data_IF_068149004644
#
_entry.id   IF_068149004644
#
_cell.length_a   1.000
_cell.length_b   1.000
_cell.length_c   1.000
_cell.angle_alpha   90.00
_cell.angle_beta   90.00
_cell.angle_gamma   90.00
#
_symmetry.space_group_name_H-M   'P 1'
#
loop_
_entity.id
_entity.type
_entity.pdbx_description
1 polymer ?
#
# COMPACT_ATOMS: atom_id res chain seq x y z
N UNK A 1 13.80 9.34 12.18
CA UNK A 1 13.36 9.13 10.68
C UNK A 1 12.40 9.52 10.33
N UNK A 2 12.50 11.07 8.98
CA UNK A 2 11.31 11.39 8.54
C UNK A 2 10.73 10.29 7.47
N UNK A 3 9.49 10.01 8.17
CA UNK A 3 8.93 8.46 7.41
C UNK A 3 8.08 9.48 6.28
N UNK A 4 8.48 8.77 5.27
CA UNK A 4 8.11 9.54 3.77
C UNK A 4 6.43 9.21 4.05
N UNK A 5 5.63 10.30 4.04
CA UNK A 5 4.22 9.82 3.96
C UNK A 5 3.82 9.49 2.91
N UNK A 6 3.02 8.57 2.02
CA UNK A 6 2.54 8.55 1.02
C UNK A 6 1.79 9.56 0.87
N UNK A 7 1.23 10.81 0.10
CA UNK A 7 0.19 11.61 -0.18
C UNK A 7 -1.21 10.85 -0.22
N UNK A 8 -1.75 11.85 -0.34
CA UNK A 8 -3.49 11.64 -0.56
C UNK A 8 -3.80 11.54 -2.25
N UNK A 9 -5.02 11.26 -2.43
CA UNK A 9 -5.19 10.32 -3.35
C UNK A 9 -5.60 11.42 -4.37
N UNK A 10 -4.83 11.01 -5.40
CA UNK A 10 -4.39 11.67 -6.93
C UNK A 10 -5.39 10.84 -8.16
N UNK A 11 -5.91 11.37 -8.94
CA UNK A 11 -6.70 11.42 -10.48
C UNK A 11 -5.03 11.43 -11.11
N UNK A 12 -4.36 10.30 -11.24
CA UNK A 12 -3.61 10.18 -12.42
C UNK A 12 -4.13 8.94 -13.39
N UNK A 13 -3.53 9.07 -14.33
CA UNK A 13 -3.44 7.89 -15.18
C UNK A 13 -4.68 6.53 -15.72
N UNK A 14 -5.88 7.57 -15.14
CA UNK A 14 -7.42 7.88 -15.36
C UNK A 14 -8.13 6.62 -14.12
N UNK A 15 -7.39 6.62 -13.25
CA UNK A 15 -7.58 5.68 -12.12
C UNK A 15 -7.70 6.35 -10.56
N UNK A 16 -7.85 6.16 -9.40
CA UNK A 16 -7.56 7.08 -8.14
C UNK A 16 -6.10 6.05 -7.91
N UNK A 17 -5.27 6.87 -7.67
CA UNK A 17 -3.99 6.26 -6.93
C UNK A 17 -3.24 7.36 -5.75
N UNK A 18 -2.61 6.85 -4.99
CA UNK A 18 -1.48 8.05 -3.98
C UNK A 18 -0.83 7.97 -4.48
N UNK A 19 -0.03 8.93 -4.88
CA UNK A 19 0.89 9.57 -5.34
C UNK A 19 2.51 10.04 -4.02
N UNK A 20 3.67 9.90 -4.65
CA UNK A 20 4.73 10.04 -4.09
C UNK A 20 5.11 11.84 -3.78
N UNK A 21 5.02 12.09 -2.25
CA UNK A 21 5.30 13.44 -2.02
C UNK A 21 5.78 14.61 -2.82
N UNK A 22 4.93 15.03 -3.93
CA UNK A 22 5.26 16.79 -4.88
C UNK A 22 4.93 17.85 -4.34
N UNK A 23 5.77 18.52 -3.37
CA UNK A 23 5.68 19.58 -2.44
C UNK A 23 4.30 20.09 -2.36
N UNK A 24 4.10 19.13 -0.90
CA UNK A 24 2.70 19.56 -0.43
C UNK A 24 2.66 20.55 0.65
N UNK A 25 2.81 21.15 0.71
CA UNK A 25 2.92 22.59 1.95
C UNK A 25 1.52 22.05 2.86
N UNK A 26 2.52 22.27 4.20
CA UNK A 26 1.91 21.80 5.37
C UNK A 26 1.85 22.93 6.17
N UNK A 27 1.44 23.23 7.05
CA UNK A 27 1.20 24.26 7.70
C UNK A 27 1.23 23.67 9.17
N UNK A 28 2.49 23.72 10.35
CA UNK A 28 2.24 23.58 11.37
C UNK A 28 1.73 24.72 12.23
N UNK A 29 0.39 24.18 13.15
CA UNK A 29 -0.24 24.32 13.98
C UNK A 29 0.27 25.78 14.39
N UNK A 30 1.66 25.36 15.08
CA UNK A 30 2.58 26.48 16.33
C UNK A 30 2.89 27.74 15.43
N UNK A 31 2.55 27.39 13.82
CA UNK A 31 3.44 28.57 13.02
C UNK A 31 1.77 29.38 12.63
N UNK A 32 0.90 29.32 12.84
CA UNK A 32 -0.54 30.07 12.43
C UNK A 32 -1.29 30.58 13.07
N UNK A 33 -2.18 31.81 12.70
CA UNK A 33 -2.87 32.63 13.74
C UNK A 33 -4.21 32.19 13.44
N UNK A 34 -4.62 32.78 14.14
CA UNK A 34 -6.07 32.16 14.19
C UNK A 34 -6.87 33.29 13.28
N UNK A 35 -7.47 32.58 12.54
CA UNK A 35 -8.78 33.27 11.82
C UNK A 35 -8.33 32.83 9.87
N UNK A 36 -6.87 32.64 9.87
CA UNK A 36 -6.34 32.54 8.25
C UNK A 36 -6.54 31.86 7.65
N UNK A 37 -7.13 32.21 6.54
CA UNK A 37 -7.92 31.98 5.85
C UNK A 37 -7.14 31.42 4.58
N UNK A 38 -6.03 31.78 4.23
CA UNK A 38 -5.07 30.90 2.90
C UNK A 38 -4.70 29.42 3.54
N UNK A 39 -4.61 28.69 5.20
CA UNK A 39 -4.32 27.54 5.39
C UNK A 39 -5.63 27.01 5.34
N UNK A 40 -5.31 25.56 4.46
CA UNK A 40 -6.37 24.76 4.41
C UNK A 40 -5.97 23.20 4.37
N UNK A 41 -4.82 23.41 4.68
CA UNK A 41 -3.57 21.79 5.15
C UNK A 41 -2.86 21.94 6.57
N UNK A 42 -3.82 21.58 7.85
CA UNK A 42 -2.78 21.72 8.87
C UNK A 42 -2.46 20.77 9.53
N UNK A 43 -1.04 20.25 10.01
CA UNK A 43 -0.56 19.08 11.17
C UNK A 43 -0.31 19.86 12.74
N UNK A 44 -0.82 19.11 13.35
CA UNK A 44 -0.22 19.30 14.71
C UNK A 44 -0.26 17.62 15.35
N UNK A 45 0.41 17.85 16.78
CA UNK A 45 0.70 16.91 17.72
C UNK A 45 0.50 16.87 19.32
N UNK A 46 0.70 15.95 20.17
CA UNK A 46 0.73 16.68 21.41
C UNK A 46 1.87 17.26 22.08
N UNK A 47 2.37 17.85 21.39
CA UNK A 47 3.50 19.21 21.33
C UNK A 47 3.27 20.21 21.16
N UNK A 48 2.05 20.42 20.11
CA UNK A 48 1.70 21.81 20.08
C UNK A 48 0.12 22.20 21.11
N UNK A 49 0.67 22.91 22.40
CA UNK A 49 -0.46 23.29 23.29
C UNK A 49 -1.04 24.06 23.05
N UNK A 50 -1.27 24.84 21.81
CA UNK A 50 -2.02 26.19 21.13
C UNK A 50 -2.81 25.37 20.04
N UNK A 51 -3.02 23.58 20.17
CA UNK A 51 -3.70 23.39 18.98
C UNK A 51 -5.14 23.87 18.53
N UNK A 52 -5.86 24.25 19.89
CA UNK A 52 -7.28 24.61 19.43
C UNK A 52 -7.46 25.94 18.52
N UNK A 53 -6.33 26.51 18.19
CA UNK A 53 -6.67 27.49 16.62
C UNK A 53 -7.11 27.13 15.75
N UNK A 54 -7.03 25.85 15.52
CA UNK A 54 -7.69 24.98 14.19
C UNK A 54 -8.96 25.08 14.18
N UNK A 55 -9.88 25.50 15.09
CA UNK A 55 -11.05 25.71 15.57
C UNK A 55 -11.85 26.89 14.23
N UNK A 56 -11.13 28.12 14.94
CA UNK A 56 -11.00 29.65 14.55
C UNK A 56 -10.63 29.34 12.77
N UNK A 57 -10.06 28.35 11.80
CA UNK A 57 -9.38 28.50 10.64
C UNK A 57 -11.02 28.20 10.46
N UNK A 58 -11.32 28.98 9.11
CA UNK A 58 -12.26 28.82 8.57
C UNK A 58 -12.58 27.44 7.36
N UNK A 59 -11.22 27.63 6.41
CA UNK A 59 -10.85 27.44 5.40
C UNK A 59 -10.08 25.56 5.16
N UNK A 60 -9.97 25.18 6.58
CA UNK A 60 -9.49 23.63 6.74
C UNK A 60 -10.36 22.87 5.91
N UNK A 61 -9.42 21.94 5.12
CA UNK A 61 -10.08 21.01 4.37
C UNK A 61 -9.09 19.37 4.64
N UNK A 62 -7.90 19.76 5.10
CA UNK A 62 -7.16 18.11 6.07
C UNK A 62 -6.31 18.80 6.71
N UNK A 63 -6.88 17.90 7.68
CA UNK A 63 -5.50 17.51 8.90
C UNK A 63 -4.44 16.38 9.10
N UNK A 64 -3.44 16.68 9.67
CA UNK A 64 -2.23 15.62 9.73
C UNK A 64 -2.43 15.58 11.28
N UNK A 65 -2.13 14.54 12.17
CA UNK A 65 -2.18 14.01 13.25
C UNK A 65 -1.19 13.54 13.41
N UNK A 66 -0.11 14.01 14.19
CA UNK A 66 0.79 13.07 14.46
C UNK A 66 1.36 12.90 16.13
N UNK A 67 1.71 11.83 16.14
CA UNK A 67 1.69 11.56 18.19
C UNK A 67 0.75 12.49 19.02
N UNK A 68 -0.70 12.21 18.53
CA UNK A 68 -1.83 13.36 19.26
C UNK A 68 -1.79 12.87 21.10
N UNK A 69 -2.40 13.78 21.77
CA UNK A 69 -2.94 13.12 22.41
C UNK A 69 -4.83 13.06 22.83
N UNK A 70 -5.06 12.24 23.62
CA UNK A 70 -6.39 12.14 23.73
C UNK A 70 -7.37 13.09 23.77
N UNK A 71 -6.91 14.12 24.27
CA UNK A 71 -7.95 15.44 24.02
C UNK A 71 -7.98 16.01 22.69
N UNK A 72 -6.95 15.66 21.62
CA UNK A 72 -6.74 16.69 20.54
C UNK A 72 -7.03 15.29 19.50
N UNK A 73 -7.35 14.23 19.62
CA UNK A 73 -8.02 12.97 19.24
C UNK A 73 -9.65 13.08 19.25
N UNK A 74 -9.86 13.67 20.53
CA UNK A 74 -11.34 13.25 20.71
C UNK A 74 -11.94 14.56 20.07
N UNK A 75 -11.56 15.55 19.81
CA UNK A 75 -11.71 16.81 19.74
C UNK A 75 -11.65 17.19 18.03
N UNK A 76 -11.04 16.41 17.27
CA UNK A 76 -11.06 16.47 15.99
C UNK A 76 -12.32 16.01 15.08
N UNK A 77 -13.43 15.18 15.61
CA UNK A 77 -14.92 15.19 15.05
C UNK A 77 -15.71 16.37 15.32
N UNK A 78 -15.05 17.74 15.84
CA UNK A 78 -15.90 18.76 15.79
C UNK A 78 -15.08 19.73 14.33
N UNK A 79 -14.44 19.47 13.31
CA UNK A 79 -14.08 19.34 12.28
C UNK A 79 -14.73 18.76 11.15
N UNK A 80 -16.42 18.64 11.21
CA UNK A 80 -17.11 18.07 10.58
C UNK A 80 -16.67 18.67 8.73
N UNK A 81 -16.54 19.52 8.51
CA UNK A 81 -15.64 19.47 7.35
C UNK A 81 -14.65 19.15 6.27
N UNK A 82 -13.92 18.88 6.80
CA UNK A 82 -12.32 18.33 6.44
C UNK A 82 -12.88 17.20 5.89
N UNK A 83 -12.08 17.22 4.72
CA UNK A 83 -12.41 15.91 3.34
C UNK A 83 -11.04 14.99 3.61
N UNK A 84 -10.07 15.34 4.24
CA UNK A 84 -8.86 14.47 4.52
C UNK A 84 -7.97 14.43 5.82
N UNK A 85 -7.91 13.30 6.31
CA UNK A 85 -7.64 12.79 7.37
C UNK A 85 -6.20 11.81 7.52
N UNK A 86 -5.49 12.54 8.46
CA UNK A 86 -4.36 11.61 8.53
C UNK A 86 -4.01 11.16 9.96
N UNK A 87 -3.75 10.41 10.65
CA UNK A 87 -3.66 9.54 12.13
C UNK A 87 -2.19 8.87 12.68
N UNK A 88 -1.21 8.76 12.58
CA UNK A 88 -0.30 8.64 13.27
C UNK A 88 0.04 8.59 14.29
N UNK A 89 0.92 7.23 14.81
CA UNK A 89 1.56 6.70 16.16
C UNK A 89 0.57 6.99 17.09
N UNK A 90 -0.60 6.57 17.14
CA UNK A 90 -1.46 6.33 17.87
C UNK A 90 -2.06 5.53 18.81
N UNK A 91 -2.82 5.20 20.20
CA UNK A 91 -3.04 4.60 21.00
C UNK A 91 -4.57 4.63 21.25
N UNK A 92 -5.85 4.42 20.08
CA UNK A 92 -6.79 4.33 20.14
C UNK A 92 -7.91 3.36 20.94
N UNK A 93 -8.43 3.82 21.73
CA UNK A 93 -10.17 2.86 22.54
C UNK A 93 -11.00 2.51 21.31
N UNK A 94 -11.24 2.88 20.74
CA UNK A 94 -12.08 2.51 19.42
C UNK A 94 -11.75 4.01 18.61
N UNK A 95 -12.76 3.99 17.28
CA UNK A 95 -12.73 4.91 16.32
C UNK A 95 -14.07 5.80 16.21
N UNK A 96 -14.78 6.12 17.80
CA UNK A 96 -16.08 6.28 17.49
C UNK A 96 -16.37 7.63 17.25
N UNK A 97 -14.78 8.33 17.41
CA UNK A 97 -14.47 10.06 17.16
C UNK A 97 -15.11 10.40 15.48
N UNK A 98 -14.73 9.30 14.65
CA UNK A 98 -14.93 9.27 12.96
C UNK A 98 -15.84 8.93 12.47
N UNK A 99 -17.01 8.60 13.70
CA UNK A 99 -18.64 8.47 12.63
C UNK A 99 -19.08 9.54 12.54
N UNK A 100 -19.04 10.90 12.76
CA UNK A 100 -19.70 12.54 12.63
C UNK A 100 -18.81 12.65 11.84
N UNK A 101 -17.70 12.30 10.97
CA UNK A 101 -17.37 12.90 9.93
C UNK A 101 -17.66 12.51 8.23
N UNK A 102 -18.65 12.46 8.39
CA UNK A 102 -19.48 12.74 7.03
C UNK A 102 -18.90 12.73 5.62
N UNK A 103 -18.25 14.17 5.82
CA UNK A 103 -17.66 14.76 5.02
C UNK A 103 -15.84 14.27 4.14
N UNK A 104 -15.66 13.55 5.66
CA UNK A 104 -14.45 12.97 5.08
C UNK A 104 -14.25 11.81 3.47
N UNK A 105 -13.48 12.12 2.84
CA UNK A 105 -13.20 11.85 1.44
C UNK A 105 -12.21 10.38 1.33
N UNK A 106 -10.92 11.02 2.49
CA UNK A 106 -9.85 9.99 2.49
C UNK A 106 -9.69 10.36 3.74
N UNK A 107 -8.44 9.05 4.15
CA UNK A 107 -8.41 8.82 5.91
C UNK A 107 -7.35 7.77 5.54
N UNK A 108 -6.15 8.19 6.52
CA UNK A 108 -4.71 7.34 6.64
C UNK A 108 -4.59 7.41 8.21
N UNK A 109 -4.69 5.84 8.29
CA UNK A 109 -4.01 5.41 9.73
C UNK A 109 -3.05 4.59 9.67
N UNK A 110 -2.10 5.25 10.52
CA UNK A 110 -0.67 5.06 10.55
C UNK A 110 0.09 4.27 11.88
N UNK A 111 1.01 3.20 12.41
CA UNK A 111 0.86 2.54 13.51
C UNK A 111 0.12 3.06 14.97
N UNK A 112 -1.58 2.95 14.11
CA UNK A 112 -2.84 2.85 14.77
C UNK A 112 -2.71 1.97 16.14
N UNK A 113 -3.35 1.94 17.29
CA UNK A 113 -2.82 0.66 18.20
C UNK A 113 -4.34 0.71 19.19
N UNK A 114 -4.32 -0.50 19.54
CA UNK A 114 -5.46 -0.22 20.86
C UNK A 114 -6.83 -0.48 20.84
N UNK A 115 -7.35 -0.66 19.27
CA UNK A 115 -9.02 -1.13 19.13
C UNK A 115 -8.40 -2.26 17.86
N UNK A 116 -9.77 -2.99 17.73
CA UNK A 116 -10.13 -3.90 16.64
C UNK A 116 -11.45 -3.92 15.99
N UNK A 117 -12.02 -2.99 16.64
CA UNK A 117 -13.32 -3.03 15.59
C UNK A 117 -13.11 -1.61 14.51
N UNK A 118 -13.44 -1.78 13.28
CA UNK A 118 -13.64 -0.99 12.17
C UNK A 118 -14.66 -0.53 11.71
N UNK A 119 -15.68 -0.86 12.48
CA UNK A 119 -17.51 -0.32 12.32
C UNK A 119 -17.78 1.08 12.37
N UNK A 120 -17.22 1.95 13.02
CA UNK A 120 -17.26 2.97 12.96
C UNK A 120 -16.93 3.73 11.38
N UNK A 121 -15.79 2.97 10.56
CA UNK A 121 -15.59 3.66 9.43
C UNK A 121 -16.72 3.01 8.38
N UNK A 122 -17.75 2.54 8.48
CA UNK A 122 -18.79 2.39 7.70
C UNK A 122 -19.79 3.27 7.36
N UNK A 123 -19.71 4.74 8.03
CA UNK A 123 -20.14 5.75 8.42
C UNK A 123 -19.90 6.77 7.49
N UNK A 124 -18.45 6.63 6.75
CA UNK A 124 -18.24 7.21 6.11
C UNK A 124 -18.90 7.12 4.74
N UNK A 125 -19.44 7.25 4.66
CA UNK A 125 -20.58 7.01 2.81
C UNK A 125 -19.37 8.00 1.64
N UNK A 126 -19.24 9.27 1.96
CA UNK A 126 -18.03 9.49 1.05
C UNK A 126 -16.43 8.95 1.40
N UNK A 127 -16.06 8.13 1.55
CA UNK A 127 -14.71 8.15 1.81
C UNK A 127 -14.24 7.05 0.23
N UNK A 128 -12.79 7.38 -0.21
CA UNK A 128 -13.32 7.15 -1.92
C UNK A 128 -11.67 6.53 -1.43
N UNK A 129 -10.79 7.56 -0.55
CA UNK A 129 -9.24 6.84 -0.17
C UNK A 129 -9.27 6.06 0.89
N UNK A 130 -8.53 4.92 1.74
CA UNK A 130 -8.07 4.41 2.83
C UNK A 130 -7.17 3.36 3.00
N UNK A 131 -6.01 4.52 3.55
CA UNK A 131 -4.69 3.86 3.92
C UNK A 131 -5.16 3.02 5.69
N UNK A 132 -4.41 1.79 5.44
CA UNK A 132 -4.31 1.16 7.13
C UNK A 132 -2.97 0.55 6.72
N UNK A 133 -1.97 1.39 7.46
CA UNK A 133 -0.67 0.53 8.41
C UNK A 133 -0.76 0.63 9.72
N UNK A 134 -0.36 -0.38 9.72
CA UNK A 134 0.43 -1.44 11.08
C UNK A 134 -0.92 -1.22 12.22
N UNK A 135 -1.94 -1.43 11.89
CA UNK A 135 -3.20 -1.55 12.79
C UNK A 135 -3.39 -2.94 13.75
N UNK A 136 -2.65 -2.48 14.65
CA UNK A 136 -2.12 -3.66 15.78
C UNK A 136 -3.18 -3.67 16.71
N UNK A 137 -4.03 -5.17 16.55
CA UNK A 137 -4.82 -5.81 17.14
C UNK A 137 -5.82 -5.92 16.28
N UNK A 138 -6.00 -5.34 15.32
CA UNK A 138 -7.42 -5.70 13.73
C UNK A 138 -6.90 -6.48 12.68
N UNK A 139 -7.63 -7.68 12.84
CA UNK A 139 -7.52 -8.68 12.09
C UNK A 139 -8.79 -9.00 11.21
N UNK A 140 -9.95 -8.22 12.02
CA UNK A 140 -11.34 -8.64 11.02
C UNK A 140 -11.41 -6.77 10.38
N UNK A 141 -11.70 -7.03 9.17
CA UNK A 141 -12.08 -5.53 8.07
C UNK A 141 -13.48 -5.58 7.94
N UNK A 142 -14.25 -6.62 8.22
CA UNK A 142 -15.91 -6.95 8.07
C UNK A 142 -16.20 -4.87 8.33
N UNK A 143 -16.09 -4.39 9.69
CA UNK A 143 -16.18 -2.70 8.99
C UNK A 143 -16.25 -1.76 7.83
N UNK A 144 -15.26 -2.45 6.89
CA UNK A 144 -15.51 -1.40 5.49
C UNK A 144 -16.50 -2.08 4.42
N UNK A 145 -17.38 -2.75 4.94
CA UNK A 145 -18.03 -3.18 4.34
C UNK A 145 -19.39 -1.75 3.52
N UNK A 146 -19.67 -1.25 4.62
CA UNK A 146 -20.41 0.20 4.29
C UNK A 146 -19.95 1.19 3.29
N UNK A 147 -18.44 1.19 2.99
CA UNK A 147 -17.33 1.93 2.27
C UNK A 147 -18.02 1.57 0.49
N UNK A 148 -18.85 1.60 -0.07
CA UNK A 148 -19.78 1.85 -0.80
C UNK A 148 -18.72 2.77 -2.79
N UNK A 149 -18.08 3.80 -2.02
CA UNK A 149 -17.34 4.95 -2.86
C UNK A 149 -15.95 4.66 -2.94
N UNK A 150 -15.50 3.41 -1.90
CA UNK A 150 -14.35 3.85 -1.64
C UNK A 150 -13.57 2.91 -3.60
N UNK A 151 -12.65 3.92 -3.91
CA UNK A 151 -11.84 3.76 -4.85
C UNK A 151 -10.14 3.24 -4.68
N UNK A 152 -10.00 3.76 -3.61
CA UNK A 152 -8.33 2.91 -3.11
C UNK A 152 -8.59 2.35 -1.86
N UNK A 153 -7.87 1.18 -1.43
CA UNK A 153 -7.81 0.65 -0.44
C UNK A 153 -6.08 0.16 -0.39
N UNK A 154 -5.25 0.70 0.48
CA UNK A 154 -4.00 0.08 0.64
C UNK A 154 -3.97 -0.32 2.22
N UNK A 155 -3.78 -1.49 2.49
CA UNK A 155 -3.72 -2.60 4.07
C UNK A 155 -2.03 -3.16 3.58
N UNK A 156 -1.66 -2.36 5.00
CA UNK A 156 -0.16 -3.26 4.92
C UNK A 156 0.45 -3.16 6.38
N UNK A 157 1.39 -3.84 6.71
CA UNK A 157 2.16 -3.76 8.03
C UNK A 157 3.48 -3.90 7.99
N UNK A 158 4.01 -3.75 9.62
CA UNK A 158 5.91 -3.40 9.16
C UNK A 158 6.79 -4.67 9.29
N UNK A 159 7.88 -4.30 9.48
CA UNK A 159 8.65 -5.87 9.48
C UNK A 159 8.34 -6.54 10.70
N UNK A 160 8.00 -5.67 11.71
CA UNK A 160 8.24 -6.48 13.16
C UNK A 160 6.25 -7.07 13.38
N UNK A 161 5.45 -6.08 12.87
CA UNK A 161 3.81 -6.59 12.51
C UNK A 161 3.59 -6.85 11.11
N UNK A 162 3.48 -8.31 11.04
CA UNK A 162 2.25 -8.14 9.55
C UNK A 162 1.05 -8.13 9.77
N UNK A 163 0.96 -7.26 8.70
CA UNK A 163 -1.04 -7.48 9.31
C UNK A 163 -1.78 -8.15 8.96
N UNK A 164 -2.09 -9.29 10.42
CA UNK A 164 -3.42 -10.10 9.81
C UNK A 164 -4.68 -9.92 9.40
N UNK A 165 -4.55 -10.88 8.42
CA UNK A 165 -6.40 -10.74 7.79
C UNK A 165 -6.74 -12.00 7.63
N UNK A 166 -8.02 -11.79 8.76
CA UNK A 166 -9.08 -13.46 8.97
C UNK A 166 -9.73 -13.55 8.28
N UNK A 167 -10.27 -12.89 6.84
CA UNK A 167 -10.74 -13.14 5.85
C UNK A 167 -10.83 -11.78 4.70
N UNK A 168 -11.55 -12.12 3.61
CA UNK A 168 -10.79 -11.04 2.63
C UNK A 168 -13.09 -10.79 2.31
N UNK A 169 -13.77 -11.24 2.95
CA UNK A 169 -15.60 -11.22 2.23
C UNK A 169 -15.86 -9.89 1.78
N UNK A 170 -15.24 -8.83 2.82
CA UNK A 170 -15.28 -7.31 2.82
C UNK A 170 -15.09 -7.05 1.22
N UNK A 171 -14.20 -7.21 0.71
CA UNK A 171 -13.53 -7.34 -0.73
C UNK A 171 -15.07 -7.29 -1.42
N UNK A 172 -15.78 -8.21 -1.39
CA UNK A 172 -16.99 -8.20 -2.27
C UNK A 172 -17.86 -6.87 -2.43
N UNK A 173 -17.64 -6.32 -1.24
CA UNK A 173 -18.89 -5.18 -0.58
C UNK A 173 -18.09 -3.75 -1.77
N UNK A 174 -16.90 -4.20 -1.91
CA UNK A 174 -16.27 -2.48 -2.65
C UNK A 174 -16.40 -2.56 -3.83
N UNK A 175 -17.44 -2.81 -4.52
CA UNK A 175 -17.47 -2.88 -6.16
C UNK A 175 -17.19 -1.77 -7.13
N UNK A 176 -16.70 -0.41 -6.41
CA UNK A 176 -16.45 0.63 -7.26
C UNK A 176 -15.09 1.02 -6.53
N UNK A 177 -14.23 -0.34 -6.31
CA UNK A 177 -12.66 0.05 -6.16
C UNK A 177 -12.21 0.12 -7.19
N UNK A 178 -10.88 0.73 -7.71
CA UNK A 178 -10.34 1.05 -8.59
C UNK A 178 -8.37 0.21 -8.86
N UNK A 179 -8.15 0.59 -7.00
CA UNK A 179 -7.11 0.03 -6.69
C UNK A 179 -7.17 -0.79 -5.47
N UNK A 180 -6.61 -1.66 -5.40
CA UNK A 180 -6.39 -2.65 -4.25
C UNK A 180 -4.22 -3.30 -4.25
N UNK A 181 -3.94 -2.61 -2.75
CA UNK A 181 -3.14 -2.52 -2.30
C UNK A 181 -2.71 -3.69 -1.09
N UNK A 182 -1.83 -4.64 -1.39
CA UNK A 182 -1.57 -5.30 -0.25
C UNK A 182 -0.23 -5.31 0.10
N UNK A 183 0.11 -4.47 1.38
CA UNK A 183 2.04 -4.73 1.90
C UNK A 183 1.99 -5.56 2.50
N UNK A 184 2.35 -5.98 3.71
CA UNK A 184 2.82 -7.28 4.29
C UNK A 184 1.91 -7.63 5.12
N UNK A 185 0.66 -8.34 4.55
CA UNK A 185 -0.15 -8.89 5.42
C UNK A 185 -0.08 -10.26 5.78
N UNK A 186 -1.04 -10.70 6.88
CA UNK A 186 -0.97 -12.23 6.73
C UNK A 186 -2.21 -13.23 6.38
N UNK A 187 -2.65 -13.23 5.64
CA UNK A 187 -3.59 -14.14 4.96
C UNK A 187 -4.21 -15.63 6.13
N UNK A 188 -4.49 -15.47 6.83
CA UNK A 188 -5.40 -16.57 7.90
C UNK A 188 -5.81 -17.93 7.18
N UNK A 189 -6.79 -18.45 5.65
CA UNK A 189 -7.19 -18.50 5.14
C UNK A 189 -6.75 -19.37 4.28
N UNK A 190 -6.96 -20.50 4.17
CA UNK A 190 -6.23 -21.13 3.23
C UNK A 190 -7.04 -20.99 1.89
N UNK A 191 -6.45 -21.29 1.01
CA UNK A 191 -7.00 -20.68 -0.96
C UNK A 191 -8.47 -21.62 -1.21
N UNK A 192 -9.52 -20.92 -1.39
CA UNK A 192 -9.30 -19.66 -2.16
C UNK A 192 -9.55 -18.64 -1.74
N UNK A 193 -8.93 -18.31 -0.75
CA UNK A 193 -9.12 -17.18 0.41
C UNK A 193 -9.38 -15.78 -0.50
N UNK A 194 -9.58 -15.00 -1.69
CA UNK A 194 -9.78 -14.36 -1.95
C UNK A 194 -10.63 -14.20 -3.38
N UNK A 195 -10.85 -15.32 -3.11
CA UNK A 195 -12.28 -15.52 -3.77
C UNK A 195 -13.49 -14.16 -3.90
N UNK A 196 -13.77 -13.93 -2.94
CA UNK A 196 -14.58 -12.37 -2.98
C UNK A 196 -13.70 -11.14 -3.94
N UNK A 197 -12.85 -11.28 -4.21
CA UNK A 197 -12.69 -9.93 -5.46
C UNK A 197 -12.76 -10.27 -6.67
N UNK A 198 -13.43 -11.44 -6.98
CA UNK A 198 -14.45 -11.85 -7.93
C UNK A 198 -15.82 -10.34 -8.23
N UNK A 199 -15.79 -9.96 -7.56
CA UNK A 199 -17.25 -8.72 -7.59
C UNK A 199 -16.60 -7.26 -7.59
N UNK A 200 -15.20 -6.93 -7.69
CA UNK A 200 -14.61 -5.73 -7.99
C UNK A 200 -14.25 -5.77 -9.28
N UNK A 201 -15.00 -5.27 -9.98
CA UNK A 201 -15.95 -5.07 -11.43
C UNK A 201 -15.32 -3.92 -12.32
N UNK A 202 -14.52 -2.79 -11.01
CA UNK A 202 -13.86 -1.28 -11.54
C UNK A 202 -12.62 -1.61 -11.10
N UNK A 203 -11.98 -2.65 -10.98
CA UNK A 203 -10.46 -3.05 -10.54
C UNK A 203 -9.81 -2.38 -11.37
N UNK A 204 -8.88 -1.94 -11.31
CA UNK A 204 -7.79 -1.19 -12.35
C UNK A 204 -6.43 -1.86 -12.15
N UNK A 205 -6.44 -1.67 -10.81
CA UNK A 205 -4.69 -2.08 -10.21
C UNK A 205 -4.50 -2.78 -8.76
N UNK A 206 -3.62 -3.93 -9.34
CA UNK A 206 -3.91 -5.14 -8.50
C UNK A 206 -2.15 -5.09 -7.60
N UNK A 207 -1.94 -4.34 -6.47
CA UNK A 207 -0.34 -4.92 -6.19
C UNK A 207 -0.47 -5.80 -4.44
N UNK A 208 0.40 -6.50 -4.66
CA UNK A 208 1.35 -7.30 -3.28
C UNK A 208 2.74 -7.70 -3.51
N UNK A 209 3.02 -7.92 -2.66
CA UNK A 209 4.92 -8.16 -2.53
C UNK A 209 4.82 -9.93 -3.64
N UNK A 210 5.67 -9.95 -4.01
CA UNK A 210 5.34 -11.48 -4.78
C UNK A 210 5.41 -12.56 -3.73
N UNK A 211 5.89 -12.57 -2.45
CA UNK A 211 6.22 -13.44 -1.42
C UNK A 211 5.10 -13.52 -0.29
N UNK A 212 4.14 -12.51 -0.75
CA UNK A 212 3.23 -12.33 0.60
C UNK A 212 1.82 -13.56 0.51
N UNK A 213 1.61 -13.62 -0.38
CA UNK A 213 0.34 -14.97 -0.86
C UNK A 213 0.78 -15.87 -1.25
N UNK A 214 0.09 -17.12 -1.15
CA UNK A 214 0.23 -18.38 -1.85
C UNK A 214 0.23 -18.49 -3.36
N UNK A 215 1.11 -19.28 -4.28
CA UNK A 215 1.31 -19.14 -5.44
C UNK A 215 -0.65 -19.14 -6.27
N UNK A 216 -1.11 -19.84 -5.23
CA UNK A 216 -2.67 -20.34 -6.22
C UNK A 216 -3.61 -19.20 -6.11
N UNK A 217 -3.17 -18.15 -4.96
CA UNK A 217 -3.90 -16.99 -4.75
C UNK A 217 -3.45 -16.06 -5.82
N UNK A 218 -2.29 -15.53 -6.93
CA UNK A 218 -2.00 -15.11 -7.37
C UNK A 218 -2.40 -15.94 -8.62
N UNK A 219 -2.25 -17.04 -8.89
CA UNK A 219 -3.00 -17.65 -10.69
C UNK A 219 -4.97 -17.34 -10.17
N UNK A 220 -5.43 -17.17 -9.07
CA UNK A 220 -6.94 -16.72 -9.12
C UNK A 220 -7.11 -15.32 -9.40
N UNK A 221 -5.98 -14.47 -9.44
CA UNK A 221 -5.93 -13.18 -9.14
C UNK A 221 -6.03 -12.71 -10.86
N UNK A 222 -4.83 -13.58 -11.66
CA UNK A 222 -4.51 -13.60 -12.61
C UNK A 222 -5.91 -13.89 -13.71
N UNK A 223 -5.87 -15.02 -13.16
CA UNK A 223 -7.92 -15.78 -14.16
C UNK A 223 -8.88 -15.10 -13.67
N UNK A 224 -8.83 -13.78 -12.45
CA UNK A 224 -10.10 -13.28 -12.21
C UNK A 224 -9.72 -11.78 -13.18
N UNK A 225 -8.90 -11.36 -13.51
CA UNK A 225 -8.33 -10.38 -14.09
C UNK A 225 -7.58 -9.71 -14.94
N UNK A 226 -7.17 -10.60 -15.71
CA UNK A 226 -6.02 -10.76 -17.08
C UNK A 226 -5.73 -9.49 -17.44
N UNK A 227 -6.52 -8.34 -17.63
CA UNK A 227 -5.73 -6.96 -18.22
C UNK A 227 -5.88 -5.86 -17.06
N UNK A 228 -5.98 -6.20 -15.77
CA UNK A 228 -5.41 -5.75 -14.73
C UNK A 228 -3.96 -5.40 -14.36
N UNK A 229 -3.64 -3.48 -14.27
CA UNK A 229 -2.47 -3.70 -14.04
C UNK A 229 -1.74 -4.17 -12.66
N UNK A 230 -0.71 -5.15 -12.44
CA UNK A 230 -0.02 -6.09 -11.41
C UNK A 230 -0.70 -6.98 -11.46
N UNK A 231 -1.97 -7.48 -11.80
CA UNK A 231 -2.90 -8.89 -12.01
C UNK A 231 -1.54 -10.34 -12.70
N UNK A 232 -1.59 -9.59 -13.81
CA UNK A 232 -0.41 -10.49 -14.56
C UNK A 232 0.84 -10.78 -13.82
N UNK A 233 1.49 -11.77 -13.81
CA UNK A 233 2.54 -11.63 -13.10
C UNK A 233 3.48 -12.93 -13.70
N UNK A 234 5.04 -12.43 -13.84
CA UNK A 234 5.82 -13.61 -13.98
C UNK A 234 5.72 -14.83 -12.83
N UNK A 235 6.04 -16.04 -13.22
CA UNK A 235 5.69 -17.19 -12.61
C UNK A 235 7.45 -16.85 -11.57
N UNK A 236 8.52 -16.28 -12.23
CA UNK A 236 9.51 -15.88 -11.30
C UNK A 236 10.28 -14.52 -12.22
N UNK A 237 11.05 -14.15 -11.63
CA UNK A 237 11.69 -12.39 -11.29
C UNK A 237 13.24 -13.25 -11.51
N UNK A 238 13.97 -12.60 -12.02
CA UNK A 238 15.63 -12.82 -11.60
C UNK A 238 15.99 -11.55 -10.72
N UNK A 239 16.45 -11.65 -9.58
CA UNK A 239 17.11 -10.72 -8.29
C UNK A 239 18.79 -11.57 -8.18
N UNK A 240 19.29 -10.38 -7.57
CA UNK A 240 20.79 -10.10 -7.36
C UNK A 240 20.90 -9.64 -6.01
N UNK A 241 21.35 -10.69 -5.02
CA UNK A 241 21.79 -10.29 -3.36
C UNK A 241 22.31 -9.42 -2.80
N UNK A 242 23.83 -9.74 -3.92
CA UNK A 242 25.04 -8.56 -4.34
C UNK A 242 25.47 -7.81 -5.51
N UNK A 243 25.98 -6.70 -5.26
CA UNK A 243 26.27 -6.00 -6.52
C UNK A 243 27.61 -5.72 -6.29
N UNK A 244 28.42 -6.08 -7.51
CA UNK A 244 30.11 -5.62 -8.07
C UNK A 244 30.63 -4.63 -8.03
N UNK A 245 31.40 -3.77 -7.29
CA UNK A 245 31.97 -2.12 -7.94
C UNK A 245 32.78 -2.62 -8.75
N UNK A 246 32.28 -1.91 -10.09
CA UNK A 246 33.36 -1.70 -11.14
C UNK A 246 34.54 -1.32 -11.35
N UNK A 247 35.85 -1.96 -11.70
CA UNK A 247 37.08 -1.16 -11.23
C UNK A 247 37.00 -0.23 -12.08
N UNK A 248 38.17 1.00 -12.00
CA UNK A 248 38.25 2.12 -12.38
C UNK A 248 39.02 1.81 -13.75
N UNK A 249 39.29 0.62 -14.49
CA UNK A 249 39.90 -0.05 -15.83
C UNK A 249 38.46 -0.19 -16.65
N UNK A 250 37.79 -0.43 -15.82
CA UNK A 250 36.16 -1.03 -16.83
C UNK A 250 35.89 0.38 -17.72
N UNK A 251 35.68 0.40 -18.74
CA UNK A 251 35.47 1.37 -19.39
C UNK A 251 34.22 2.17 -19.40
N UNK A 252 33.23 1.29 -18.60
CA UNK A 252 31.67 1.65 -18.02
C UNK A 252 31.92 2.63 -16.82
N UNK A 253 32.94 3.01 -16.39
CA UNK A 253 33.49 3.47 -15.04
C UNK A 253 33.73 4.73 -15.75
N UNK A 254 33.89 5.02 -16.42
CA UNK A 254 34.34 6.37 -17.35
C UNK A 254 33.22 6.93 -18.23
N UNK A 255 32.56 6.40 -18.80
CA UNK A 255 31.14 7.29 -19.29
C UNK A 255 30.59 8.09 -18.32
N UNK A 256 29.72 9.03 -19.34
CA UNK A 256 28.95 9.87 -18.91
C UNK A 256 27.55 9.46 -18.01
N UNK A 257 27.03 9.99 -17.25
CA UNK A 257 25.72 9.26 -17.08
C UNK A 257 24.51 8.58 -17.50
N UNK A 258 24.78 9.90 -18.26
CA UNK A 258 23.80 10.11 -19.58
C UNK A 258 24.02 8.80 -20.18
N UNK A 259 24.99 8.54 -20.57
CA UNK A 259 25.69 7.19 -21.55
C UNK A 259 25.25 5.80 -20.97
N UNK A 260 25.86 6.10 -19.53
CA UNK A 260 25.10 4.73 -18.51
C UNK A 260 23.74 4.81 -18.71
N UNK A 261 23.29 5.66 -18.41
CA UNK A 261 21.14 5.12 -18.90
C UNK A 261 20.71 4.77 -20.18
N UNK A 262 21.76 5.29 -21.38
CA UNK A 262 21.04 4.86 -22.40
C UNK A 262 21.79 3.56 -22.70
N UNK A 263 22.81 3.01 -22.41
CA UNK A 263 23.48 2.03 -23.45
C UNK A 263 24.35 0.73 -21.97
N UNK A 264 23.83 1.39 -21.06
CA UNK A 264 24.31 0.25 -19.82
C UNK A 264 23.34 0.11 -18.38
N UNK A 265 21.91 -0.17 -18.76
CA UNK A 265 20.96 -0.17 -17.95
C UNK A 265 21.26 -1.07 -17.10
N UNK A 266 22.04 -2.08 -17.29
CA UNK A 266 23.19 -3.25 -16.00
C UNK A 266 23.44 -2.56 -15.01
N UNK A 267 24.10 -1.06 -15.18
CA UNK A 267 25.12 -0.24 -14.54
C UNK A 267 24.41 0.67 -13.65
N UNK A 268 24.36 0.08 -12.08
CA UNK A 268 23.96 1.47 -10.98
C UNK A 268 24.44 2.33 -10.74
N UNK A 269 24.30 3.46 -10.34
CA UNK A 269 24.95 4.26 -9.65
C UNK A 269 24.84 4.56 -8.38
N UNK A 270 25.30 4.46 -7.27
CA UNK A 270 25.30 4.71 -5.92
C UNK A 270 25.40 5.93 -5.24
N UNK A 271 25.30 6.67 -4.07
CA UNK A 271 25.25 7.74 -3.90
C UNK A 271 26.41 8.35 -3.92
N UNK A 272 27.24 7.71 -4.03
CA UNK A 272 28.93 8.55 -3.90
C UNK A 272 29.08 8.09 -5.27
N UNK A 273 28.35 8.30 -6.74
CA UNK A 273 28.88 8.52 -7.78
C UNK A 273 29.74 7.04 -7.87
N UNK A 274 29.80 6.01 -7.01
CA UNK A 274 30.18 4.48 -8.14
C UNK A 274 29.25 3.66 -8.53
N UNK A 275 30.26 2.83 -9.71
CA UNK A 275 29.33 2.29 -10.16
C UNK A 275 29.39 1.03 -10.14
N UNK A 276 28.73 0.07 -10.20
CA UNK A 276 28.60 -1.68 -9.62
C UNK A 276 26.82 -2.48 -10.64
N UNK A 277 27.88 -3.33 -10.77
CA UNK A 277 26.84 -4.12 -11.52
C UNK A 277 26.20 -5.57 -10.42
N UNK A 278 25.04 -5.81 -10.90
CA UNK A 278 24.34 -7.11 -9.98
C UNK A 278 26.13 -8.33 -10.17
N UNK A 279 26.20 -8.77 -8.90
CA UNK A 279 26.75 -9.99 -9.13
C UNK A 279 26.19 -11.36 -9.69
N UNK A 280 27.11 -11.90 -10.89
CA UNK A 280 26.29 -12.95 -11.60
C UNK A 280 26.44 -13.88 -10.06
N UNK A 281 27.30 -14.39 -9.15
CA UNK A 281 27.46 -15.78 -8.24
C UNK A 281 26.13 -15.19 -7.15
N UNK A 282 25.26 -13.88 -7.43
CA UNK A 282 24.51 -14.22 -6.42
C UNK A 282 23.04 -13.76 -7.19
N UNK A 283 22.74 -14.05 -8.54
CA UNK A 283 21.73 -13.64 -9.29
C UNK A 283 20.83 -15.18 -8.60
N UNK A 284 19.40 -15.09 -8.47
CA UNK A 284 18.36 -16.02 -8.09
C UNK A 284 17.38 -15.83 -9.11
N UNK A 285 16.90 -16.92 -9.75
CA UNK A 285 15.55 -16.95 -9.94
C UNK A 285 14.64 -17.12 -8.53
N UNK A 286 14.06 -15.92 -7.87
CA UNK A 286 13.03 -16.62 -7.11
C UNK A 286 11.51 -16.98 -7.83
N UNK A 287 10.79 -17.35 -7.06
CA UNK A 287 9.49 -17.98 -7.73
C UNK A 287 8.29 -17.27 -7.13
N UNK A 288 7.36 -17.29 -7.73
CA UNK A 288 6.42 -16.19 -7.26
C UNK A 288 5.58 -17.21 -6.22
N UNK A 289 4.99 -16.33 -5.50
CA UNK A 289 4.81 -17.05 -4.10
C UNK A 289 5.20 -17.45 -2.83
N UNK A 290 4.21 -17.17 -1.46
CA UNK A 290 4.82 -17.38 -0.74
C UNK A 290 5.55 -18.77 -0.29
N UNK A 291 6.60 -18.74 0.07
CA UNK A 291 7.39 -20.08 0.41
C UNK A 291 7.96 -21.10 -0.78
N UNK A 292 7.37 -20.16 -1.82
CA UNK A 292 7.91 -20.99 -2.97
C UNK A 292 9.07 -21.06 -3.60
N UNK A 293 10.72 -20.53 -2.79
CA UNK A 293 11.61 -20.82 -2.57
C UNK A 293 12.12 -19.95 -4.11
N UNK A 294 13.86 -20.36 -4.26
CA UNK A 294 14.28 -19.81 -5.33
C UNK A 294 15.12 -21.21 -5.53
N UNK A 295 16.17 -20.67 -6.98
CA UNK A 295 17.05 -21.52 -7.48
C UNK A 295 18.22 -20.40 -8.03
N UNK A 296 19.73 -20.52 -7.70
CA UNK A 296 20.02 -19.94 -8.39
C UNK A 296 20.66 -19.63 -10.01
N UNK A 297 20.85 -18.72 -10.41
CA UNK A 297 20.80 -18.45 -12.36
C UNK A 297 21.74 -19.75 -12.76
N UNK A 298 23.26 -19.71 -12.48
CA UNK A 298 23.95 -20.44 -12.55
C UNK A 298 23.76 -21.98 -12.08
N UNK A 299 22.94 -22.45 -11.31
CA UNK A 299 22.51 -24.15 -11.61
C UNK A 299 22.83 -24.69 -12.58
N UNK A 300 22.86 -25.76 -12.69
CA UNK A 300 22.64 -26.50 -14.39
C UNK A 300 21.32 -26.63 -14.17
N UNK A 301 20.67 -27.55 -12.81
CA UNK A 301 19.11 -27.02 -12.79
C UNK A 301 18.15 -26.00 -12.75
N UNK A 302 18.33 -24.90 -13.18
CA UNK A 302 17.91 -23.59 -13.00
C UNK A 302 16.87 -23.62 -14.06
N UNK A 303 16.73 -23.83 -15.40
CA UNK A 303 16.23 -24.12 -16.49
C UNK A 303 14.81 -24.60 -16.45
N UNK A 304 15.24 -25.92 -15.70
CA UNK A 304 13.92 -27.36 -16.08
C UNK A 304 13.34 -26.59 -14.50
N UNK A 305 14.14 -26.37 -13.75
CA UNK A 305 13.13 -25.47 -12.41
C UNK A 305 12.00 -24.39 -13.01
N UNK A 306 12.51 -23.95 -13.57
CA UNK A 306 11.94 -22.49 -14.01
C UNK A 306 11.16 -23.30 -14.90
N UNK A 307 11.34 -23.83 -15.71
CA UNK A 307 10.00 -24.41 -16.40
C UNK A 307 8.81 -25.25 -15.85
N UNK A 308 8.94 -25.80 -15.07
CA UNK A 308 8.64 -26.76 -14.43
C UNK A 308 7.66 -25.50 -13.57
N UNK A 309 8.15 -24.90 -12.77
CA UNK A 309 7.31 -23.56 -12.26
C UNK A 309 6.34 -23.13 -12.74
N UNK A 310 6.89 -22.59 -14.32
CA UNK A 310 5.86 -22.02 -15.04
C UNK A 310 4.97 -22.54 -15.19
N UNK A 311 5.08 -23.91 -15.72
CA UNK A 311 3.82 -24.99 -16.58
C UNK A 311 2.77 -24.71 -15.24
N UNK A 312 3.65 -24.85 -13.83
CA UNK A 312 3.05 -25.12 -12.53
C UNK A 312 2.08 -24.20 -12.40
N UNK A 313 2.17 -22.90 -12.39
CA UNK A 313 1.55 -21.61 -12.44
C UNK A 313 0.36 -21.51 -13.81
N UNK A 314 0.76 -22.02 -14.89
CA UNK A 314 -0.27 -22.44 -15.80
C UNK A 314 -1.38 -23.23 -15.63
N UNK A 315 -1.18 -24.32 -15.14
CA UNK A 315 -2.19 -25.15 -14.25
C UNK A 315 -2.77 -24.89 -13.56
N UNK A 316 -2.24 -23.71 -12.56
CA UNK A 316 -3.09 -22.74 -11.57
C UNK A 316 -3.60 -21.95 -11.58
N UNK A 317 -3.82 -21.59 -12.79
CA UNK A 317 -4.39 -20.17 -13.62
C UNK A 317 -5.83 -21.21 -14.32
N UNK A 318 -5.61 -22.20 -14.70
CA UNK A 318 -7.05 -23.37 -15.03
C UNK A 318 -7.80 -23.78 -14.23
N UNK A 319 -7.00 -24.20 -12.71
CA UNK A 319 -7.93 -24.67 -11.57
C UNK A 319 -8.99 -23.33 -11.23
N UNK A 320 -8.06 -22.42 -10.97
CA UNK A 320 -8.81 -20.97 -10.10
C UNK A 320 -9.92 -20.51 -11.67
N UNK A 321 -9.74 -20.78 -12.94
CA UNK A 321 -10.83 -20.37 -13.61
C UNK A 321 -11.78 -21.03 -13.25
N UNK A 322 -12.03 -22.69 -13.16
CA UNK A 322 -12.98 -23.36 -12.54
C UNK A 322 -13.84 -22.98 -11.03
N UNK A 323 -13.16 -22.61 -10.38
CA UNK A 323 -13.72 -22.25 -9.33
C UNK A 323 -14.34 -20.54 -9.41
N UNK A 324 -14.04 -19.80 -10.53
CA UNK A 324 -14.37 -18.63 -10.66
C UNK A 324 -15.89 -18.58 -11.64
N UNK A 325 -15.53 -19.39 -12.24
CA UNK A 325 -17.20 -20.06 -12.73
C UNK A 325 -18.25 -20.61 -12.09
N UNK A 326 -18.25 -21.01 -10.89
CA UNK A 326 -18.86 -21.71 -9.97
C UNK A 326 -19.13 -20.54 -9.35
N UNK A 327 -18.62 -19.30 -8.88
CA UNK A 327 -18.77 -18.27 -7.64
C UNK A 327 -19.26 -17.03 -8.58
N UNK A 328 -19.33 -17.15 -9.98
CA UNK A 328 -20.31 -16.08 -10.82
C UNK A 328 -21.93 -16.02 -10.64
#
# INVERSE_FOLDING_TARGET
MKHHFIDFLDREGGYWEMIPNRDRYEYDIANIQEGDKKVSIVKYGKANKDWRKIFSLPNVEEVTLHEPDNEQLESICKLQSIKRLRISFVRLKNLNFISSMRKLEELVLEYASGFSDLSPLSELQKLKSLHLENLRRVSDFSGLDGLKKLKYLYIDGTLDWPQPIDNFEFLAKLQDLEVLRFGRIINKLPFPSLLPIVKLKNLKKIWAPNNILDVKEFALIEACFPKVQGATRAPFSKIAYSDIFLPKTDVRSSLSDDDILKYHPEVKIDYKGKRKIADPNSEWFEFLGKSAGRVKCNSPSSAEKCSEYAAKYESLKKEALAIIKKAR
#
